data_IF_072546882414
#
_entry.id   IF_072546882414
#
_cell.length_a   1.000
_cell.length_b   1.000
_cell.length_c   1.000
_cell.angle_alpha   90.00
_cell.angle_beta   90.00
_cell.angle_gamma   90.00
#
_symmetry.space_group_name_H-M   'P 1'
#
loop_
_entity.id
_entity.type
_entity.pdbx_description
1 polymer ?
#
# COMPACT_ATOMS: atom_id res chain seq x y z
N UNK A 1 10.46 -5.61 -6.77
CA UNK A 1 9.52 -5.07 -6.72
C UNK A 1 9.88 -3.66 -6.82
N UNK A 2 9.02 -2.70 -7.69
CA UNK A 2 9.16 -1.52 -8.29
C UNK A 2 7.71 -0.66 -7.94
N UNK A 3 8.16 0.14 -6.73
CA UNK A 3 7.48 1.10 -6.21
C UNK A 3 7.08 2.25 -7.18
N UNK A 4 5.88 2.50 -7.28
CA UNK A 4 5.50 3.63 -7.34
C UNK A 4 4.92 5.49 -7.05
N UNK A 5 6.13 6.33 -7.08
CA UNK A 5 5.15 6.90 -6.53
C UNK A 5 4.32 8.29 -7.28
N UNK A 6 3.18 8.64 -6.48
CA UNK A 6 2.19 9.13 -6.90
C UNK A 6 1.71 10.84 -7.08
N UNK A 7 1.65 11.14 -7.97
CA UNK A 7 1.41 12.74 -7.79
C UNK A 7 -0.15 12.98 -7.67
N UNK A 8 -0.87 13.67 -6.59
CA UNK A 8 -1.92 13.74 -5.65
C UNK A 8 -3.13 13.91 -6.49
N UNK A 9 -4.07 12.56 -6.66
CA UNK A 9 -5.45 12.78 -6.51
C UNK A 9 -5.86 11.00 -6.42
N UNK A 10 -7.39 11.30 -6.09
CA UNK A 10 -8.03 10.08 -6.23
C UNK A 10 -8.34 8.87 -7.59
N UNK A 11 -8.31 10.11 -8.61
CA UNK A 11 -8.83 9.75 -10.27
C UNK A 11 -7.12 9.71 -10.51
N UNK A 12 -5.94 10.27 -10.03
CA UNK A 12 -4.70 9.87 -10.20
C UNK A 12 -4.46 8.41 -9.81
N UNK A 13 -4.64 7.96 -8.44
CA UNK A 13 -4.29 7.01 -7.47
C UNK A 13 -5.20 5.62 -8.93
N UNK A 14 -6.37 5.75 -9.11
CA UNK A 14 -6.85 4.57 -9.61
C UNK A 14 -6.74 4.09 -10.90
N UNK A 15 -6.41 5.26 -11.66
CA UNK A 15 -5.33 5.08 -12.88
C UNK A 15 -3.84 4.78 -12.99
N UNK A 16 -3.30 5.18 -12.15
CA UNK A 16 -2.04 4.48 -11.86
C UNK A 16 -2.32 3.35 -11.29
N UNK A 17 -2.87 2.86 -10.68
CA UNK A 17 -3.35 1.66 -9.96
C UNK A 17 -3.38 0.67 -11.29
N UNK A 18 -4.14 0.79 -12.18
CA UNK A 18 -4.87 0.46 -13.35
C UNK A 18 -3.72 -0.47 -14.29
N UNK A 19 -2.78 1.34 -14.52
CA UNK A 19 -1.35 0.81 -15.04
C UNK A 19 -0.53 0.16 -14.57
N UNK A 20 -0.51 0.39 -13.32
CA UNK A 20 0.22 -0.63 -12.60
C UNK A 20 0.36 -2.34 -12.27
N UNK A 21 -1.14 -2.79 -12.27
CA UNK A 21 -1.65 -3.69 -11.77
C UNK A 21 -2.55 -4.62 -13.26
N UNK A 22 -3.15 -3.72 -14.21
CA UNK A 22 -3.83 -4.02 -15.19
C UNK A 22 -5.03 -4.37 -14.77
N UNK A 23 -5.78 -4.12 -13.53
CA UNK A 23 -6.88 -4.01 -13.11
C UNK A 23 -7.85 -2.88 -12.79
N UNK A 24 -8.93 -2.82 -12.99
CA UNK A 24 -9.52 -1.33 -12.23
C UNK A 24 -9.89 -1.56 -10.85
N UNK A 25 -9.40 -0.63 -9.78
CA UNK A 25 -9.37 -0.76 -8.67
C UNK A 25 -10.69 -0.14 -8.50
N UNK A 26 -11.02 -0.76 -7.27
CA UNK A 26 -12.52 0.15 -6.29
C UNK A 26 -11.88 1.01 -5.78
N UNK A 27 -12.76 1.85 -4.77
CA UNK A 27 -12.32 3.40 -4.50
C UNK A 27 -11.15 2.73 -2.65
N UNK A 28 -10.10 3.87 -2.60
CA UNK A 28 -9.55 3.39 -1.79
C UNK A 28 -9.74 3.62 -0.40
N UNK A 29 -10.09 2.46 0.58
CA UNK A 29 -10.33 2.15 1.92
C UNK A 29 -9.05 2.69 2.73
N UNK A 30 -8.86 4.31 3.36
CA UNK A 30 -7.62 4.56 4.57
C UNK A 30 -8.23 3.99 5.64
N UNK A 31 -7.28 3.28 6.20
CA UNK A 31 -6.53 3.59 7.78
C UNK A 31 -5.40 3.43 8.11
N UNK A 32 -5.85 4.24 9.08
CA UNK A 32 -4.57 4.56 9.71
C UNK A 32 -4.20 3.62 11.22
N UNK A 33 -2.87 3.39 11.11
CA UNK A 33 -2.03 2.08 11.83
C UNK A 33 -1.23 2.71 12.91
N UNK A 34 -1.59 1.51 14.07
CA UNK A 34 -0.52 2.16 15.32
C UNK A 34 0.92 1.20 14.75
N UNK A 35 1.89 1.91 15.83
CA UNK A 35 3.11 1.42 15.97
C UNK A 35 3.25 -0.37 15.89
N UNK A 36 3.70 -1.22 15.61
CA UNK A 36 3.50 -2.48 15.78
C UNK A 36 2.29 -3.43 14.93
N UNK A 37 1.79 -2.81 13.97
CA UNK A 37 0.81 -3.80 13.35
C UNK A 37 1.02 -4.34 12.05
N UNK A 38 1.22 -6.05 12.36
CA UNK A 38 1.20 -6.71 11.69
C UNK A 38 -0.32 -6.89 10.75
N UNK A 39 -0.36 -6.46 9.22
CA UNK A 39 -1.10 -6.75 8.43
C UNK A 39 -1.27 -7.46 7.65
N UNK A 40 -2.48 -8.34 7.59
CA UNK A 40 -2.94 -9.19 6.07
C UNK A 40 -3.51 -8.65 5.57
N UNK A 41 -3.36 -8.18 4.35
CA UNK A 41 -4.27 -7.26 3.47
C UNK A 41 -5.30 -8.02 3.25
N UNK A 42 -6.69 -8.07 3.00
CA UNK A 42 -7.81 -8.29 2.19
C UNK A 42 -7.34 -9.60 1.17
N UNK A 43 -7.90 -10.75 0.59
CA UNK A 43 -7.41 -11.95 -0.30
C UNK A 43 -7.44 -11.09 -1.81
N UNK A 44 -8.45 -9.90 -1.73
CA UNK A 44 -8.82 -9.30 -2.96
C UNK A 44 -8.37 -7.65 -3.26
N UNK A 45 -6.90 -7.37 -2.47
CA UNK A 45 -6.09 -6.58 -2.49
C UNK A 45 -5.35 -6.56 -3.71
N UNK A 46 -5.44 -5.91 -4.78
CA UNK A 46 -4.18 -5.70 -5.72
C UNK A 46 -3.23 -4.62 -5.46
N UNK A 47 -3.17 -3.56 -4.84
CA UNK A 47 -2.91 -2.34 -4.36
C UNK A 47 -3.05 -1.97 -2.55
N UNK A 48 -1.71 -1.69 -2.29
CA UNK A 48 -1.76 -0.49 -1.33
C UNK A 48 -1.21 0.76 -2.03
N UNK A 49 -1.87 1.72 -0.86
CA UNK A 49 -1.07 3.21 -1.24
C UNK A 49 -0.44 3.97 0.41
N UNK A 50 0.30 3.91 0.79
CA UNK A 50 0.95 4.43 1.90
C UNK A 50 1.13 5.88 1.54
N UNK A 51 0.59 6.49 2.58
CA UNK A 51 1.16 8.24 3.26
C UNK A 51 1.98 8.21 4.33
N UNK A 52 2.93 8.95 4.52
CA UNK A 52 3.65 9.12 5.75
C UNK A 52 3.78 10.32 5.77
N UNK A 53 2.73 10.94 5.26
CA UNK A 53 2.98 12.65 5.22
C UNK A 53 2.44 13.26 6.47
N UNK A 54 1.53 12.90 7.62
CA UNK A 54 1.24 13.35 8.54
C UNK A 54 2.07 12.44 9.51
N UNK A 55 2.63 11.39 9.74
CA UNK A 55 3.82 10.25 10.34
C UNK A 55 4.81 11.40 10.37
N UNK A 56 5.25 11.68 11.85
CA UNK A 56 6.84 11.79 12.57
C UNK A 56 7.66 11.15 12.21
N UNK A 57 7.50 9.34 12.22
CA UNK A 57 8.49 8.70 12.08
C UNK A 57 7.72 7.68 11.83
N UNK A 58 8.05 6.72 10.70
CA UNK A 58 7.19 5.61 10.51
C UNK A 58 7.52 4.74 8.87
N UNK A 59 7.89 4.20 8.83
CA UNK A 59 7.82 2.47 8.24
C UNK A 59 6.59 1.66 7.58
N UNK A 60 6.45 1.36 6.13
CA UNK A 60 5.52 0.37 5.75
C UNK A 60 6.30 -1.02 5.29
N UNK A 61 6.97 -2.04 5.70
CA UNK A 61 7.67 -3.36 5.98
C UNK A 61 7.09 -3.83 5.08
N UNK A 62 7.35 -4.47 3.69
CA UNK A 62 6.53 -5.80 2.84
C UNK A 62 7.42 -6.71 3.13
N UNK A 63 6.58 -7.85 3.40
CA UNK A 63 6.88 -9.58 3.46
C UNK A 63 5.91 -10.53 2.89
N UNK A 64 6.79 -11.27 2.18
CA UNK A 64 6.06 -12.69 1.31
C UNK A 64 6.20 -13.84 2.10
N UNK A 65 5.13 -14.60 2.29
CA UNK A 65 4.71 -15.46 3.57
C UNK A 65 5.02 -17.09 2.46
N UNK A 66 5.29 -17.61 3.50
CA UNK A 66 5.49 -18.16 4.28
C UNK A 66 6.56 -17.57 5.29
N UNK A 67 7.74 -17.64 4.24
CA UNK A 67 9.40 -17.59 4.21
C UNK A 67 9.60 -16.29 5.52
N UNK A 68 8.79 -15.28 5.14
CA UNK A 68 8.53 -14.13 5.97
C UNK A 68 9.97 -13.02 5.03
N UNK A 69 9.57 -13.52 3.94
CA UNK A 69 10.81 -13.36 2.91
C UNK A 69 10.57 -11.43 2.47
N UNK A 70 11.99 -10.80 3.31
CA UNK A 70 11.74 -9.26 2.64
C UNK A 70 11.42 -8.90 0.97
N UNK A 71 10.03 -8.19 0.83
CA UNK A 71 9.95 -7.36 -0.60
C UNK A 71 10.19 -6.19 -0.97
N UNK A 72 10.32 -5.06 0.34
CA UNK A 72 10.95 -4.14 0.05
C UNK A 72 10.47 -3.08 1.53
N UNK A 73 10.47 -1.88 1.10
CA UNK A 73 9.35 -0.85 2.37
C UNK A 73 9.25 0.46 1.91
N UNK A 74 8.34 1.29 2.39
CA UNK A 74 7.97 2.84 1.86
C UNK A 74 8.39 3.25 3.40
N UNK A 75 9.66 4.26 3.18
CA UNK A 75 10.41 4.98 4.03
C UNK A 75 9.80 6.42 4.35
N UNK A 76 10.46 7.28 5.59
CA UNK A 76 10.69 8.12 5.36
C UNK A 76 10.77 9.18 4.28
N UNK A 77 11.85 9.03 3.96
CA UNK A 77 12.43 9.37 2.43
C UNK A 77 10.99 9.52 1.71
N UNK A 78 10.29 8.77 1.57
CA UNK A 78 9.34 9.04 0.61
C UNK A 78 8.47 9.95 1.12
N UNK A 79 8.23 10.48 2.27
CA UNK A 79 7.18 11.64 2.91
C UNK A 79 7.25 12.83 2.05
N UNK A 80 6.01 12.99 1.59
CA UNK A 80 5.15 14.15 1.10
C UNK A 80 4.43 13.47 -0.15
N UNK A 81 4.51 12.32 -0.59
CA UNK A 81 4.24 11.25 -1.45
C UNK A 81 3.47 10.44 -1.27
N UNK A 82 2.56 9.93 -2.50
CA UNK A 82 1.60 8.95 -1.83
C UNK A 82 2.49 7.77 -2.82
N UNK A 83 2.40 6.46 -2.05
CA UNK A 83 3.34 5.29 -2.88
C UNK A 83 2.48 4.46 -2.64
N UNK A 84 2.35 3.74 -4.47
CA UNK A 84 1.73 2.77 -4.75
C UNK A 84 2.60 1.68 -4.46
N UNK A 85 2.11 0.23 -4.31
CA UNK A 85 2.60 -0.86 -4.02
C UNK A 85 1.84 -1.70 -4.64
N UNK A 86 2.21 -2.24 -6.41
CA UNK A 86 1.68 -3.57 -6.53
C UNK A 86 1.55 -4.48 -5.44
N UNK A 87 0.45 -5.09 -5.32
CA UNK A 87 0.27 -6.07 -4.01
C UNK A 87 -0.17 -7.67 -5.10
N UNK A 88 0.83 -8.67 -4.26
CA UNK A 88 0.32 -10.21 -4.33
C UNK A 88 -0.06 -10.75 -3.39
N UNK A 89 -0.93 -11.57 -3.91
CA UNK A 89 -1.13 -12.94 -2.56
C UNK A 89 -0.22 -13.09 -1.92
N UNK A 90 -0.59 -13.36 -0.43
CA UNK A 90 0.13 -14.20 0.43
C UNK A 90 0.99 -13.10 0.99
N UNK A 91 1.28 -11.50 0.73
CA UNK A 91 2.37 -10.46 1.54
C UNK A 91 1.31 -10.06 2.50
N UNK A 92 2.06 -9.81 3.65
CA UNK A 92 1.67 -9.24 4.76
C UNK A 92 2.71 -7.79 4.69
N UNK A 93 2.29 -6.44 5.61
CA UNK A 93 3.17 -5.97 6.32
C UNK A 93 3.13 -4.88 7.19
N UNK A 94 4.35 -4.92 8.28
CA UNK A 94 4.50 -4.26 9.12
C UNK A 94 4.63 -2.65 9.17
N UNK A 95 4.06 -2.09 10.40
CA UNK A 95 3.65 -0.75 10.43
C UNK A 95 4.68 -0.31 12.01
N UNK A 96 5.56 1.14 10.92
CA UNK A 96 6.52 1.41 11.98
C UNK A 96 6.01 2.50 11.95
N UNK A 97 5.35 3.47 13.54
CA UNK A 97 5.11 4.74 13.39
C UNK A 97 3.14 4.53 13.24
N UNK A 98 3.11 5.69 12.86
CA UNK A 98 1.74 5.75 12.74
C UNK A 98 1.08 5.97 11.17
N UNK A 99 1.76 5.65 10.57
CA UNK A 99 1.33 5.42 8.56
C UNK A 99 -0.18 5.37 8.70
N UNK A 100 -0.76 6.02 7.56
CA UNK A 100 -2.01 5.68 6.55
C UNK A 100 -1.89 4.65 5.43
N UNK A 101 -2.71 4.07 5.26
CA UNK A 101 -2.39 3.01 4.37
C UNK A 101 -4.05 2.53 3.90
N UNK A 102 -4.26 2.65 2.45
CA UNK A 102 -5.03 2.73 1.98
C UNK A 102 -5.40 1.41 1.08
N UNK A 103 -6.13 0.41 1.28
CA UNK A 103 -6.25 -1.03 0.07
C UNK A 103 -6.87 -0.52 -0.58
N UNK A 104 -6.89 -1.14 -2.17
CA UNK A 104 -7.59 -1.20 -2.90
C UNK A 104 -7.57 -2.37 -4.13
N UNK A 105 -9.20 -2.83 -3.84
CA UNK A 105 -9.51 -3.82 -4.05
C UNK A 105 -9.58 -4.18 -5.61
N UNK A 106 -9.41 -4.99 -6.19
CA UNK A 106 -10.55 -5.45 -7.21
C UNK A 106 -11.54 -5.03 -7.73
N UNK A 107 -12.01 -4.29 -8.32
CA UNK A 107 -13.78 -3.87 -8.22
C UNK A 107 -14.41 -5.41 -8.85
N UNK A 108 -15.58 -5.52 -7.88
CA UNK A 108 -16.09 -6.51 -8.41
C UNK A 108 -17.05 -6.58 -9.58
N UNK A 109 -16.42 -7.92 -10.47
CA UNK A 109 -16.97 -8.26 -11.66
C UNK A 109 -18.80 -8.40 -11.32
N UNK A 110 -19.72 -7.58 -11.21
CA UNK A 110 -21.14 -7.83 -11.63
C UNK A 110 -21.55 -9.42 -12.06
#
# INVERSE_FOLDING_TARGET
MKFQKIKTNAQDLAQECKEATGSSPSLPTWTTHNDGDDVSPDNRTIAIVVDLSQTKEGAVKIFSKPDDHYEGAVLMTDRGHLVLVPWAENWTYFCVGTPRVAQLKAAELE
#
